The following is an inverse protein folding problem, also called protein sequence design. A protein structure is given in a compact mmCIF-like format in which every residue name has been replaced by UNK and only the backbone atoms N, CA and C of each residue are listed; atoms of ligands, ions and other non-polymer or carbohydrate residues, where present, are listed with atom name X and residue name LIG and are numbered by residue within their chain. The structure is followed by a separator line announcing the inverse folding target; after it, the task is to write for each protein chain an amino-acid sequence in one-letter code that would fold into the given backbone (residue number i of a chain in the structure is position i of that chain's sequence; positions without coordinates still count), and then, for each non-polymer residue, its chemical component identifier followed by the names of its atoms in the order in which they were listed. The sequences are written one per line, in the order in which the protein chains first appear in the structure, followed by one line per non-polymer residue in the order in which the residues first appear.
data_IF_575364877482
#
_entry.id   IF_575364877482
#
_cell.length_a   1.000
_cell.length_b   1.000
_cell.length_c   1.000
_cell.angle_alpha   90.00
_cell.angle_beta   90.00
_cell.angle_gamma   90.00
#
_symmetry.space_group_name_H-M   'P 1'
#
loop_
_entity.id
_entity.type
_entity.pdbx_description
1 polymer ?
#
# COMPACT_ATOMS: atom_id res chain seq x y z
N UNK A 1 48.40 1.14 16.16
CA UNK A 1 47.15 1.15 15.34
C UNK A 1 46.69 2.19 14.91
N UNK A 2 46.36 2.43 13.42
CA UNK A 2 45.79 4.10 13.07
C UNK A 2 44.34 3.85 12.71
N UNK A 3 43.31 4.70 13.56
CA UNK A 3 42.07 4.87 13.03
C UNK A 3 42.09 5.19 11.82
N UNK A 4 41.18 4.52 10.80
CA UNK A 4 40.61 5.32 9.97
C UNK A 4 39.39 5.88 9.97
N UNK A 5 39.38 7.53 10.45
CA UNK A 5 38.71 8.42 10.50
C UNK A 5 38.01 8.98 8.80
N UNK A 6 37.28 8.29 8.29
CA UNK A 6 36.84 8.57 6.79
C UNK A 6 35.90 10.04 7.41
N UNK A 7 36.57 11.20 7.25
CA UNK A 7 35.39 12.23 6.56
C UNK A 7 34.95 12.34 5.20
N UNK A 8 33.27 12.26 5.87
CA UNK A 8 32.53 13.02 3.69
C UNK A 8 33.08 14.10 3.50
N UNK A 9 33.68 14.49 2.23
CA UNK A 9 33.50 16.11 2.15
C UNK A 9 32.38 16.64 2.29
N UNK A 10 32.30 17.76 2.59
CA UNK A 10 30.85 19.07 2.30
C UNK A 10 31.23 19.85 1.39
N UNK A 11 30.58 19.85 0.18
CA UNK A 11 30.79 21.08 -0.69
C UNK A 11 31.14 22.22 -0.28
N UNK A 12 30.84 22.57 0.69
CA UNK A 12 30.88 24.14 1.20
C UNK A 12 32.07 24.58 1.78
N UNK A 13 33.11 23.95 2.19
CA UNK A 13 34.37 24.64 2.36
C UNK A 13 35.41 24.71 2.13
N UNK A 14 35.00 26.27 1.52
CA UNK A 14 36.15 27.23 0.99
C UNK A 14 37.03 27.73 2.45
N UNK A 15 38.14 27.59 2.01
CA UNK A 15 39.55 27.98 2.74
C UNK A 15 40.41 28.16 1.98
N UNK A 16 41.37 28.91 1.64
CA UNK A 16 42.28 29.59 1.23
C UNK A 16 43.24 28.80 0.76
N UNK A 17 43.63 28.67 -0.48
CA UNK A 17 45.05 27.95 -0.71
C UNK A 17 46.22 29.08 -0.93
N UNK A 18 47.10 29.10 -0.61
CA UNK A 18 47.97 30.03 -0.60
C UNK A 18 48.86 29.62 -2.11
N UNK A 19 49.48 30.63 -2.85
CA UNK A 19 49.94 29.79 -4.21
C UNK A 19 51.49 30.03 -4.30
N UNK A 20 51.96 28.97 -5.06
CA UNK A 20 53.41 28.53 -5.18
C UNK A 20 54.01 28.56 -6.88
N UNK A 21 54.28 29.60 -7.01
CA UNK A 21 55.27 29.91 -8.18
C UNK A 21 55.86 29.04 -8.85
N UNK A 22 56.42 28.77 -9.69
CA UNK A 22 56.69 27.27 -10.86
C UNK A 22 58.07 27.28 -11.12
N UNK A 23 58.54 26.28 -11.57
CA UNK A 23 60.01 26.56 -12.03
C UNK A 23 60.13 24.97 -12.98
N UNK A 24 60.38 25.07 -14.05
CA UNK A 24 60.45 24.45 -15.52
C UNK A 24 61.81 23.90 -15.48
N UNK A 25 62.59 22.58 -15.50
CA UNK A 25 63.81 22.45 -16.58
C UNK A 25 63.96 20.80 -16.80
N UNK A 26 64.04 20.63 -18.44
CA UNK A 26 64.80 19.85 -19.10
C UNK A 26 64.47 18.22 -19.20
N UNK A 27 64.26 17.50 -20.24
CA UNK A 27 64.49 17.04 -20.81
C UNK A 27 66.03 15.81 -21.12
N UNK A 28 65.15 14.61 -21.84
CA UNK A 28 65.74 13.59 -22.38
C UNK A 28 65.02 12.55 -22.90
N UNK A 29 64.24 11.95 -23.72
CA UNK A 29 64.94 11.34 -24.77
C UNK A 29 64.89 9.59 -25.03
N UNK A 30 64.46 9.16 -25.55
CA UNK A 30 64.98 7.90 -26.41
C UNK A 30 64.76 6.50 -26.18
N UNK A 31 64.29 5.67 -27.28
CA UNK A 31 64.03 4.36 -27.21
C UNK A 31 62.92 3.36 -26.78
N UNK A 32 61.98 2.92 -27.54
CA UNK A 32 62.07 2.35 -28.65
C UNK A 32 62.43 1.08 -28.58
N UNK A 33 61.75 -0.21 -28.44
CA UNK A 33 61.62 -1.33 -29.56
C UNK A 33 59.91 -2.02 -29.58
N UNK A 34 59.43 -2.48 -30.42
CA UNK A 34 58.67 -3.49 -30.37
C UNK A 34 59.20 -4.75 -30.50
N UNK A 35 58.57 -5.84 -30.25
CA UNK A 35 57.82 -6.68 -31.11
C UNK A 35 56.54 -7.76 -30.49
N UNK A 36 55.80 -8.35 -30.48
CA UNK A 36 55.34 -9.90 -31.38
C UNK A 36 55.49 -11.28 -30.47
N UNK A 37 54.98 -11.95 -30.04
CA UNK A 37 54.08 -12.58 -31.24
C UNK A 37 53.14 -13.83 -29.97
N UNK A 38 51.92 -14.44 -30.65
CA UNK A 38 51.33 -15.83 -30.49
C UNK A 38 50.72 -16.66 -29.47
N UNK A 39 50.23 -17.24 -29.57
CA UNK A 39 49.50 -17.97 -30.09
C UNK A 39 48.28 -18.70 -30.28
N UNK A 40 47.16 -19.28 -31.31
CA UNK A 40 45.63 -19.69 -31.17
C UNK A 40 45.82 -21.15 -30.56
N UNK A 41 44.68 -21.15 -30.24
CA UNK A 41 44.16 -22.84 -30.51
C UNK A 41 42.81 -23.04 -30.17
N UNK A 42 42.47 -23.40 -30.71
CA UNK A 42 40.85 -23.64 -31.56
C UNK A 42 40.66 -25.81 -30.62
N UNK A 43 39.36 -25.82 -30.13
CA UNK A 43 38.94 -26.96 -29.99
C UNK A 43 37.50 -27.35 -30.26
N UNK A 44 37.21 -28.92 -30.29
CA UNK A 44 36.16 -29.42 -31.24
C UNK A 44 34.54 -29.18 -30.48
N UNK A 45 33.37 -29.44 -31.44
CA UNK A 45 32.63 -30.02 -31.12
C UNK A 45 31.98 -31.49 -30.46
N UNK A 46 30.84 -31.64 -29.91
CA UNK A 46 29.97 -32.90 -29.90
C UNK A 46 28.56 -32.15 -29.88
N UNK A 47 28.24 -32.87 -30.60
CA UNK A 47 26.77 -33.09 -30.66
C UNK A 47 26.23 -34.44 -30.25
N UNK A 48 25.19 -34.34 -29.10
CA UNK A 48 24.31 -35.78 -28.96
C UNK A 48 23.05 -35.54 -28.91
N UNK A 49 22.30 -36.21 -29.77
CA UNK A 49 21.00 -36.59 -29.95
C UNK A 49 20.45 -37.71 -28.67
N UNK A 50 19.30 -38.63 -28.32
CA UNK A 50 18.00 -38.73 -28.56
C UNK A 50 17.04 -38.96 -27.59
N UNK A 51 16.02 -38.58 -27.50
CA UNK A 51 14.50 -39.78 -27.28
C UNK A 51 15.25 -41.00 -26.08
N UNK A 52 14.00 -41.03 -25.56
CA UNK A 52 12.46 -41.08 -25.19
C UNK A 52 11.81 -41.71 -24.02
N UNK A 53 11.28 -41.18 -23.26
CA UNK A 53 9.93 -42.25 -22.78
C UNK A 53 8.73 -41.63 -22.03
N UNK A 54 7.87 -41.54 -22.48
CA UNK A 54 6.39 -41.27 -21.63
C UNK A 54 5.84 -42.69 -21.39
N UNK A 55 5.42 -42.67 -20.07
CA UNK A 55 4.41 -43.57 -19.45
C UNK A 55 3.63 -43.55 -18.45
N UNK A 56 2.04 -42.63 -18.46
CA UNK A 56 1.42 -42.69 -17.28
C UNK A 56 -0.09 -41.92 -17.47
N UNK A 57 -1.13 -43.37 -17.87
CA UNK A 57 -2.46 -42.78 -18.13
C UNK A 57 -3.30 -43.42 -17.15
N UNK A 58 -4.72 -43.06 -16.76
CA UNK A 58 -5.04 -41.99 -16.45
C UNK A 58 -6.36 -42.46 -15.16
N UNK A 59 -6.99 -40.93 -14.87
CA UNK A 59 -8.17 -41.14 -14.80
C UNK A 59 -9.40 -40.23 -14.75
N UNK A 60 -10.65 -40.05 -15.56
CA UNK A 60 -12.14 -39.55 -15.01
C UNK A 60 -12.26 -38.00 -15.64
N UNK A 61 -13.15 -37.83 -16.82
CA UNK A 61 -13.95 -37.03 -17.35
C UNK A 61 -14.73 -36.17 -15.98
N UNK A 62 -15.88 -35.71 -16.71
CA UNK A 62 -16.26 -35.48 -18.10
C UNK A 62 -16.80 -34.10 -18.85
N UNK A 63 -16.48 -33.47 -19.81
CA UNK A 63 -16.50 -32.47 -20.53
C UNK A 63 -18.00 -32.30 -21.34
N UNK A 64 -18.41 -30.85 -21.26
CA UNK A 64 -19.32 -30.45 -21.84
C UNK A 64 -18.96 -29.57 -23.09
N UNK A 65 -19.91 -30.22 -24.24
CA UNK A 65 -19.66 -28.95 -25.61
C UNK A 65 -20.22 -27.91 -26.33
N UNK A 66 -19.76 -27.30 -26.80
CA UNK A 66 -20.58 -26.64 -27.49
C UNK A 66 -19.47 -25.47 -28.44
N UNK A 67 -19.33 -25.70 -30.00
CA UNK A 67 -20.41 -25.86 -31.18
C UNK A 67 -19.70 -24.17 -31.50
N UNK A 68 -18.79 -24.32 -33.09
CA UNK A 68 -18.32 -23.15 -34.06
C UNK A 68 -19.53 -22.75 -34.78
N UNK A 69 -19.88 -22.17 -35.30
CA UNK A 69 -20.90 -21.30 -36.31
C UNK A 69 -20.07 -19.58 -36.62
N UNK A 70 -20.23 -20.07 -37.91
CA UNK A 70 -19.41 -18.54 -38.02
C UNK A 70 -20.68 -17.55 -38.80
N UNK A 71 -19.90 -16.20 -39.33
CA UNK A 71 -20.49 -15.20 -40.28
C UNK A 71 -19.78 -13.68 -40.33
N UNK A 72 -18.56 -13.73 -41.80
CA UNK A 72 -17.98 -12.60 -41.93
C UNK A 72 -19.26 -11.40 -42.30
N UNK A 73 -19.05 -10.05 -41.90
CA UNK A 73 -18.92 -9.19 -42.90
C UNK A 73 -17.64 -8.11 -42.99
N UNK A 74 -17.52 -7.96 -43.99
CA UNK A 74 -16.24 -6.77 -44.25
C UNK A 74 -16.81 -5.28 -44.77
N UNK A 75 -16.20 -4.27 -44.42
CA UNK A 75 -15.94 -3.41 -45.02
C UNK A 75 -14.87 -2.40 -44.25
N UNK A 76 -13.44 -2.44 -44.46
CA UNK A 76 -12.48 -1.63 -45.43
C UNK A 76 -12.67 0.01 -44.80
N UNK A 77 -10.89 0.49 -45.16
CA UNK A 77 -11.09 1.69 -45.18
C UNK A 77 -10.32 3.16 -44.28
N UNK A 78 -9.19 3.04 -44.04
CA UNK A 78 -8.96 4.75 -43.56
C UNK A 78 -7.28 4.45 -42.68
N UNK A 79 -6.02 4.29 -43.78
CA UNK A 79 -5.24 5.26 -42.87
C UNK A 79 -5.48 6.65 -41.81
N UNK A 80 -4.19 6.22 -41.11
CA UNK A 80 -3.75 7.64 -40.71
C UNK A 80 -2.27 7.55 -39.43
N UNK A 81 -1.45 7.54 -39.77
CA UNK A 81 0.08 8.21 -39.69
C UNK A 81 0.31 9.15 -38.85
N UNK A 82 0.27 9.20 -37.54
CA UNK A 82 0.81 10.58 -36.90
C UNK A 82 1.28 10.40 -35.48
N UNK A 83 2.75 10.47 -35.46
CA UNK A 83 3.39 10.35 -34.13
C UNK A 83 2.88 11.44 -32.90
N UNK A 84 3.07 11.77 -31.80
CA UNK A 84 2.98 12.70 -30.75
C UNK A 84 3.95 12.20 -29.63
N UNK A 85 5.13 12.81 -29.78
CA UNK A 85 5.37 14.12 -28.71
C UNK A 85 5.30 14.26 -27.46
N UNK A 86 6.16 13.88 -26.53
CA UNK A 86 6.15 13.73 -25.22
C UNK A 86 5.83 15.39 -24.82
N UNK A 87 4.66 15.37 -24.22
CA UNK A 87 4.42 16.19 -23.68
C UNK A 87 5.32 16.11 -21.73
N UNK A 88 5.84 17.06 -21.57
CA UNK A 88 6.30 18.02 -20.22
C UNK A 88 4.94 18.21 -19.23
N UNK A 89 4.81 18.14 -18.38
CA UNK A 89 4.47 18.71 -17.56
C UNK A 89 4.80 19.39 -16.03
N UNK A 90 4.17 20.58 -15.71
CA UNK A 90 5.22 20.96 -14.91
C UNK A 90 4.87 21.02 -13.33
N UNK A 91 5.70 21.06 -12.49
CA UNK A 91 5.58 21.04 -11.18
C UNK A 91 4.52 21.87 -10.83
N UNK A 92 3.24 21.03 -9.92
CA UNK A 92 2.14 22.01 -9.40
C UNK A 92 2.52 22.21 -8.14
N UNK A 93 2.21 23.85 -8.31
CA UNK A 93 2.54 24.96 -6.99
C UNK A 93 1.69 24.09 -5.76
N UNK A 94 1.99 24.61 -4.39
CA UNK A 94 0.96 23.96 -3.71
C UNK A 94 -0.32 25.43 -3.55
N UNK A 95 -1.36 25.10 -3.74
CA UNK A 95 -2.49 26.05 -3.71
C UNK A 95 -2.60 26.36 -2.17
N UNK A 96 -2.48 27.09 -1.11
CA UNK A 96 -2.94 27.72 0.06
C UNK A 96 -4.05 27.33 0.37
N UNK A 97 -4.97 26.48 0.59
CA UNK A 97 -6.33 26.14 0.92
C UNK A 97 -6.30 27.62 2.35
N UNK A 98 -7.12 28.43 2.31
CA UNK A 98 -7.59 29.36 2.67
C UNK A 98 -8.55 28.69 3.59
N UNK A 99 -9.00 28.77 5.18
CA UNK A 99 -10.15 27.63 5.86
C UNK A 99 -10.87 28.97 6.28
N UNK A 100 -12.16 28.46 5.65
CA UNK A 100 -13.31 29.29 6.26
C UNK A 100 -14.27 28.48 6.95
N UNK A 101 -14.50 28.55 8.09
CA UNK A 101 -14.92 27.38 8.77
C UNK A 101 -16.49 27.82 9.60
N UNK A 102 -17.56 27.35 8.92
CA UNK A 102 -18.62 27.03 9.33
C UNK A 102 -18.59 26.10 10.97
N UNK A 103 -19.23 27.08 11.77
CA UNK A 103 -19.72 26.16 12.91
C UNK A 103 -21.01 25.50 12.95
N UNK A 104 -20.17 24.50 13.86
CA UNK A 104 -21.25 23.22 14.23
C UNK A 104 -20.77 22.36 15.23
N UNK A 105 -21.22 22.47 16.43
CA UNK A 105 -21.21 21.96 18.14
C UNK A 105 -20.32 19.95 17.63
N UNK A 106 -19.49 20.54 18.61
CA UNK A 106 -19.31 18.97 20.12
C UNK A 106 -18.42 17.81 19.99
N UNK A 107 -17.18 18.08 19.14
CA UNK A 107 -16.40 16.83 19.02
C UNK A 107 -15.01 17.31 19.71
N UNK A 108 -14.61 16.89 20.70
CA UNK A 108 -12.95 16.90 21.27
C UNK A 108 -12.10 16.94 19.92
N UNK A 109 -12.09 17.12 19.30
CA UNK A 109 -10.86 17.02 18.74
C UNK A 109 -9.60 17.50 18.87
N UNK A 110 -9.17 16.56 19.64
CA UNK A 110 -7.73 16.57 19.87
C UNK A 110 -6.49 17.37 18.79
N UNK A 111 -6.17 18.43 18.91
CA UNK A 111 -4.97 19.14 18.33
C UNK A 111 -4.28 18.09 18.27
N UNK A 112 -4.24 17.66 17.08
CA UNK A 112 -3.30 16.59 15.93
C UNK A 112 -1.90 17.58 15.93
N UNK A 113 -0.79 17.37 16.46
CA UNK A 113 0.08 17.91 16.40
C UNK A 113 0.35 18.05 14.73
N UNK A 114 0.88 18.93 14.03
CA UNK A 114 0.56 19.40 12.74
C UNK A 114 2.13 17.84 12.07
N UNK A 115 1.73 17.86 11.02
CA UNK A 115 3.23 17.20 11.02
C UNK A 115 4.37 17.84 10.21
N UNK A 116 5.52 17.67 11.72
CA UNK A 116 6.54 17.98 12.07
C UNK A 116 7.60 17.58 10.67
N UNK A 117 7.16 18.34 9.46
CA UNK A 117 8.12 18.91 9.14
C UNK A 117 9.16 19.21 9.92
N UNK A 118 10.23 18.97 10.44
CA UNK A 118 10.36 19.07 11.77
C UNK A 118 11.66 19.83 11.38
N UNK A 119 11.53 21.46 12.40
CA UNK A 119 12.32 22.47 12.54
C UNK A 119 13.90 21.54 12.61
N UNK A 120 14.81 22.16 11.52
CA UNK A 120 16.16 21.81 11.11
C UNK A 120 16.53 22.26 12.59
N UNK A 121 17.38 21.70 12.62
CA UNK A 121 18.30 22.74 14.13
C UNK A 121 19.70 23.51 13.14
N UNK A 122 20.17 24.17 14.08
CA UNK A 122 20.77 25.18 13.18
C UNK A 122 21.95 24.48 12.79
N UNK A 123 22.32 23.06 13.01
CA UNK A 123 23.77 22.49 12.36
C UNK A 123 23.43 22.10 10.72
N UNK A 124 21.71 22.07 10.76
CA UNK A 124 20.67 21.93 9.19
C UNK A 124 20.29 20.11 9.27
N UNK A 125 19.95 19.62 10.64
CA UNK A 125 20.17 18.41 11.28
C UNK A 125 18.39 18.21 10.83
N UNK A 126 18.15 17.39 10.74
CA UNK A 126 16.69 17.23 11.03
C UNK A 126 16.66 15.94 12.49
N UNK A 127 15.49 16.26 13.40
CA UNK A 127 15.57 15.08 14.31
C UNK A 127 15.58 13.88 13.76
N UNK A 128 16.17 12.79 14.77
CA UNK A 128 16.43 11.12 13.65
C UNK A 128 17.23 11.36 12.95
N UNK A 129 17.91 12.29 12.07
CA UNK A 129 19.14 12.07 11.32
C UNK A 129 20.02 11.13 11.64
N UNK A 130 21.06 10.47 11.12
CA UNK A 130 21.87 9.44 11.39
C UNK A 130 22.86 11.08 11.58
N UNK A 131 23.90 11.15 12.60
CA UNK A 131 24.80 11.88 12.57
C UNK A 131 26.25 11.32 12.35
N UNK A 132 26.15 9.97 13.24
CA UNK A 132 27.53 9.16 13.34
C UNK A 132 27.04 7.60 13.66
N UNK A 133 27.72 6.81 12.89
CA UNK A 133 27.66 5.13 12.69
C UNK A 133 29.18 4.64 12.72
N UNK A 134 29.30 3.77 14.12
CA UNK A 134 30.62 3.31 14.27
C UNK A 134 30.22 2.11 14.47
N UNK A 135 31.22 0.87 13.91
CA UNK A 135 31.25 -0.36 13.70
C UNK A 135 32.81 -0.98 13.97
N UNK A 136 32.90 -2.28 15.15
CA UNK A 136 33.64 -2.52 15.54
C UNK A 136 33.85 -4.34 15.42
N UNK A 137 34.71 -5.05 14.54
CA UNK A 137 34.44 -6.59 14.31
C UNK A 137 33.00 -7.05 13.39
N UNK A 138 32.99 -5.69 12.58
CA UNK A 138 31.27 -5.81 12.14
C UNK A 138 31.47 -6.73 10.62
N UNK A 139 30.83 -7.70 10.13
CA UNK A 139 31.47 -8.39 8.82
C UNK A 139 32.89 -7.88 8.51
N UNK A 140 33.06 -6.80 7.52
CA UNK A 140 34.39 -6.49 6.61
C UNK A 140 35.17 -5.56 7.44
N UNK A 141 34.47 -5.24 8.50
CA UNK A 141 35.59 -4.12 9.27
C UNK A 141 35.84 -4.37 10.46
N UNK A 142 36.58 -4.06 10.76
CA UNK A 142 37.72 -3.83 12.12
C UNK A 142 37.26 -3.06 13.09
N UNK A 143 37.18 -1.57 12.41
CA UNK A 143 36.98 -1.15 13.30
C UNK A 143 36.66 0.27 12.06
N UNK A 144 35.27 0.63 12.14
CA UNK A 144 35.19 2.32 10.87
C UNK A 144 33.94 3.00 11.96
N UNK A 145 34.23 4.65 10.92
CA UNK A 145 33.59 5.53 11.78
C UNK A 145 33.20 6.04 10.53
N UNK A 146 31.87 6.94 10.53
CA UNK A 146 31.47 7.11 9.52
C UNK A 146 30.42 8.80 10.40
N UNK A 147 30.53 9.50 9.87
CA UNK A 147 30.63 10.99 10.02
C UNK A 147 29.90 11.54 9.30
N UNK A 148 27.95 11.44 8.77
CA UNK A 148 27.42 12.22 7.93
C UNK A 148 27.06 13.69 8.26
N UNK A 149 27.24 14.18 6.87
CA UNK A 149 26.13 15.40 6.56
C UNK A 149 25.13 15.60 6.76
N UNK A 150 24.49 16.22 7.12
CA UNK A 150 22.93 17.30 7.62
C UNK A 150 22.15 16.89 6.15
N UNK A 151 22.66 16.32 5.04
CA UNK A 151 21.74 16.72 3.66
C UNK A 151 21.98 15.48 3.49
N UNK A 152 22.61 15.48 1.97
CA UNK A 152 23.04 14.25 0.79
C UNK A 152 24.65 13.97 1.25
N UNK A 153 25.09 12.58 1.59
CA UNK A 153 25.73 11.52 1.47
C UNK A 153 25.97 10.79 0.94
N UNK A 154 27.11 10.14 0.20
CA UNK A 154 27.39 9.95 -0.80
C UNK A 154 28.83 8.62 -0.39
N UNK A 155 28.46 7.31 -0.47
CA UNK A 155 29.52 6.31 0.36
C UNK A 155 29.93 5.83 -1.57
N UNK A 156 31.48 5.46 -1.50
CA UNK A 156 31.51 5.54 -2.39
C UNK A 156 32.94 4.50 -2.04
N UNK A 157 33.02 3.30 -3.17
CA UNK A 157 34.27 2.22 -2.78
C UNK A 157 33.86 1.14 -3.64
N UNK A 158 35.77 0.48 -4.18
CA UNK A 158 35.50 -0.53 -5.01
C UNK A 158 34.69 -1.93 -4.57
N UNK A 159 34.06 -2.72 -4.93
CA UNK A 159 33.65 -3.79 -4.70
C UNK A 159 34.71 -4.43 -3.41
N UNK A 160 33.28 -5.53 -2.62
CA UNK A 160 34.08 -5.80 -1.68
C UNK A 160 34.66 -4.79 -0.17
N UNK A 161 34.53 -3.38 -0.62
CA UNK A 161 34.98 -2.76 0.61
C UNK A 161 34.10 -2.31 2.08
N UNK A 162 32.71 -3.09 2.00
CA UNK A 162 32.03 -3.42 2.84
C UNK A 162 30.37 -2.08 2.68
N UNK A 163 30.48 -1.69 1.66
CA UNK A 163 29.25 -0.82 1.33
C UNK A 163 28.55 -1.30 1.83
N UNK A 164 28.06 -2.89 1.31
CA UNK A 164 26.25 -3.50 1.85
C UNK A 164 26.41 -3.84 3.23
N UNK A 165 28.07 -3.70 3.78
CA UNK A 165 27.98 -4.12 5.33
C UNK A 165 27.39 -3.01 5.88
N UNK A 166 27.81 -1.98 5.40
CA UNK A 166 27.19 -0.59 5.95
C UNK A 166 25.72 -0.60 6.27
N UNK A 167 25.22 -0.80 5.34
CA UNK A 167 23.49 -0.64 4.94
C UNK A 167 22.89 -2.02 5.90
N UNK A 168 23.79 -2.91 6.23
CA UNK A 168 23.72 -4.34 7.37
C UNK A 168 23.81 -3.56 8.85
N UNK A 169 24.70 -2.71 8.62
CA UNK A 169 25.10 -2.32 10.12
C UNK A 169 23.68 -1.23 10.48
N UNK A 170 23.46 -0.69 9.85
CA UNK A 170 21.99 0.47 9.93
C UNK A 170 20.91 -0.34 10.19
N UNK A 171 20.43 -1.04 9.38
CA UNK A 171 19.42 -1.93 9.77
C UNK A 171 19.00 -2.74 10.82
N UNK A 172 20.56 -3.75 11.11
CA UNK A 172 20.74 -4.28 12.52
C UNK A 172 21.07 -3.84 13.54
N UNK A 173 21.37 -2.46 13.61
CA UNK A 173 21.66 -1.25 14.73
C UNK A 173 20.77 -1.03 14.58
N UNK A 174 19.86 -0.09 14.22
CA UNK A 174 18.67 0.56 14.47
C UNK A 174 17.46 -0.64 14.90
N UNK A 175 17.42 -2.41 15.36
CA UNK A 175 16.64 -3.36 15.57
C UNK A 175 15.66 -3.72 14.50
N UNK A 176 15.87 -3.83 13.40
CA UNK A 176 15.50 -4.45 12.48
C UNK A 176 16.24 -5.41 12.33
N UNK A 177 15.06 -6.78 11.81
CA UNK A 177 15.56 -7.66 11.31
C UNK A 177 15.81 -7.98 10.10
N UNK A 178 17.33 -8.40 9.70
CA UNK A 178 18.17 -8.72 8.56
C UNK A 178 17.38 -9.75 8.02
N UNK A 179 16.86 -10.63 8.12
CA UNK A 179 15.84 -11.57 7.31
C UNK A 179 14.84 -10.33 6.47
N UNK A 180 13.89 -9.86 7.36
CA UNK A 180 12.47 -9.03 6.61
C UNK A 180 12.90 -7.82 6.32
N UNK A 181 14.01 -7.45 6.25
CA UNK A 181 14.57 -5.69 5.58
C UNK A 181 15.64 -6.72 4.62
N UNK A 182 16.90 -7.35 4.64
CA UNK A 182 17.75 -7.23 3.71
C UNK A 182 17.64 -8.67 3.26
N UNK A 183 16.86 -9.45 2.97
CA UNK A 183 16.20 -11.28 2.74
C UNK A 183 17.87 -11.56 3.43
N UNK A 184 18.30 -12.00 4.49
CA UNK A 184 19.71 -12.47 5.10
C UNK A 184 19.63 -12.96 6.13
N UNK A 185 20.37 -13.89 6.24
CA UNK A 185 20.18 -15.05 7.30
C UNK A 185 20.30 -14.53 8.79
N UNK A 186 19.40 -14.51 9.56
CA UNK A 186 19.26 -14.05 10.94
C UNK A 186 20.45 -14.71 11.56
N UNK A 187 21.56 -14.95 11.39
CA UNK A 187 22.59 -15.46 12.16
C UNK A 187 23.60 -14.73 12.81
N UNK A 188 23.66 -14.28 14.32
CA UNK A 188 24.66 -13.60 14.76
C UNK A 188 26.24 -13.73 13.97
N UNK A 189 26.45 -15.28 13.91
CA UNK A 189 27.64 -15.30 13.48
C UNK A 189 28.21 -14.91 12.31
N UNK A 190 27.07 -14.39 11.28
CA UNK A 190 27.52 -13.94 9.54
C UNK A 190 27.29 -12.25 9.44
N UNK A 191 27.30 -11.59 11.13
CA UNK A 191 27.36 -10.24 11.30
C UNK A 191 28.75 -9.73 11.56
N UNK A 192 29.16 -10.65 12.49
CA UNK A 192 30.17 -10.33 13.30
C UNK A 192 31.72 -10.92 12.69
N UNK A 193 32.77 -9.97 12.33
CA UNK A 193 33.83 -9.80 11.69
C UNK A 193 34.55 -11.73 11.72
N UNK A 194 34.47 -12.74 10.83
CA UNK A 194 35.31 -13.71 11.09
C UNK A 194 36.71 -13.79 12.02
N UNK A 195 37.03 -14.73 12.56
CA UNK A 195 38.04 -14.77 13.57
C UNK A 195 37.57 -13.94 14.81
N UNK A 196 36.36 -13.32 15.24
CA UNK A 196 36.32 -12.64 16.50
C UNK A 196 34.89 -13.38 16.86
N UNK A 197 35.04 -13.23 18.51
CA UNK A 197 33.67 -13.86 19.07
C UNK A 197 32.69 -12.34 19.54
N UNK A 198 33.44 -11.25 19.26
CA UNK A 198 32.19 -10.30 19.27
C UNK A 198 32.31 -9.33 18.48
N UNK A 199 31.13 -8.50 18.06
CA UNK A 199 31.09 -6.99 17.47
C UNK A 199 29.92 -6.24 18.24
N UNK A 200 29.99 -5.00 17.41
CA UNK A 200 29.52 -3.49 18.21
C UNK A 200 29.41 -3.07 16.52
N UNK A 201 28.00 -2.43 17.04
CA UNK A 201 27.47 -1.67 15.77
C UNK A 201 27.00 -0.24 16.71
N UNK A 202 27.13 0.84 16.38
CA UNK A 202 26.67 2.07 17.17
C UNK A 202 26.39 3.24 15.82
N UNK A 203 25.33 4.05 16.43
CA UNK A 203 24.28 4.74 15.48
C UNK A 203 23.99 6.08 16.52
N UNK A 204 24.55 7.29 16.33
CA UNK A 204 23.97 8.33 16.45
C UNK A 204 22.64 9.07 16.13
N UNK A 205 21.78 9.08 16.69
CA UNK A 205 21.08 9.82 16.38
C UNK A 205 20.65 11.08 16.57
N UNK A 206 20.11 12.21 15.97
CA UNK A 206 19.96 13.47 15.79
C UNK A 206 18.86 13.65 16.99
N UNK A 207 18.73 14.44 17.80
CA UNK A 207 17.78 14.72 19.32
C UNK A 207 16.92 15.47 18.44
N UNK A 208 15.84 15.65 19.24
CA UNK A 208 14.65 16.65 19.02
C UNK A 208 15.17 18.00 19.42
N UNK A 209 14.59 19.29 18.87
CA UNK A 209 14.79 20.52 19.57
C UNK A 209 15.34 20.35 21.16
N UNK A 210 16.02 20.66 21.59
CA UNK A 210 16.24 21.14 22.78
C UNK A 210 16.80 20.01 23.48
N UNK A 211 17.04 18.29 23.01
CA UNK A 211 17.36 17.57 23.70
C UNK A 211 18.59 16.74 23.19
N UNK A 212 19.39 15.91 23.47
CA UNK A 212 20.29 15.79 23.30
C UNK A 212 20.78 14.79 22.12
N UNK A 213 21.30 14.27 21.59
CA UNK A 213 21.60 13.14 20.71
C UNK A 213 21.37 11.78 21.61
N UNK A 214 20.93 10.93 20.96
CA UNK A 214 20.73 9.39 21.03
C UNK A 214 21.52 8.64 20.17
N UNK A 215 21.99 7.70 21.64
CA UNK A 215 22.94 6.63 20.91
C UNK A 215 22.62 5.25 21.18
N UNK A 216 22.24 4.71 20.05
CA UNK A 216 21.54 3.57 20.06
C UNK A 216 23.22 2.12 19.72
N UNK A 217 23.48 1.58 20.87
CA UNK A 217 24.38 0.86 20.72
C UNK A 217 24.25 -1.07 20.82
N UNK A 218 24.20 -1.56 19.66
CA UNK A 218 24.13 -2.91 19.83
C UNK A 218 25.42 -3.97 19.30
N UNK A 219 25.33 -4.77 20.81
CA UNK A 219 26.89 -6.06 21.10
C UNK A 219 26.23 -7.21 20.53
N UNK A 220 27.11 -7.97 19.79
CA UNK A 220 27.00 -8.89 18.91
C UNK A 220 27.81 -10.09 19.80
N UNK A 221 27.19 -11.09 20.05
CA UNK A 221 28.04 -12.09 20.82
C UNK A 221 27.93 -13.45 20.02
N UNK A 222 28.66 -14.17 19.49
CA UNK A 222 28.87 -15.18 18.60
C UNK A 222 28.67 -16.81 19.61
N UNK A 223 29.45 -16.80 20.36
CA UNK A 223 29.41 -17.55 21.59
C UNK A 223 28.03 -17.72 22.05
N UNK A 224 27.39 -17.08 22.51
CA UNK A 224 26.51 -17.06 23.65
C UNK A 224 24.94 -16.59 22.02
N UNK A 225 25.50 -16.71 20.78
CA UNK A 225 24.35 -16.07 20.11
C UNK A 225 23.38 -15.01 20.24
N UNK A 226 23.83 -14.16 21.15
CA UNK A 226 22.97 -13.21 21.71
C UNK A 226 23.34 -11.82 21.20
N UNK A 227 22.22 -11.05 21.14
CA UNK A 227 22.03 -9.29 20.60
C UNK A 227 21.65 -8.55 22.04
N UNK A 228 22.70 -7.81 22.47
CA UNK A 228 22.26 -6.66 23.36
C UNK A 228 22.52 -5.18 22.99
N UNK A 229 21.49 -5.02 23.43
CA UNK A 229 20.83 -3.14 23.08
C UNK A 229 21.43 -2.00 23.75
N UNK A 230 22.11 -1.01 24.26
CA UNK A 230 22.44 0.11 25.03
C UNK A 230 21.79 0.98 24.40
N UNK A 231 20.88 1.79 25.03
CA UNK A 231 20.96 3.52 24.75
C UNK A 231 21.33 4.60 25.62
N UNK A 232 22.04 5.21 25.05
CA UNK A 232 23.21 6.22 26.21
C UNK A 232 24.18 5.54 26.99
N UNK A 233 24.17 4.28 26.69
CA UNK A 233 25.40 4.00 27.19
C UNK A 233 24.87 2.62 28.38
N UNK A 234 23.39 2.72 28.65
CA UNK A 234 22.54 2.08 29.67
C UNK A 234 21.98 0.93 28.89
N UNK A 235 22.15 -0.55 29.36
CA UNK A 235 20.99 -1.59 28.73
C UNK A 235 19.82 -1.18 28.54
N UNK A 236 19.32 -1.65 27.57
CA UNK A 236 17.73 -1.36 26.82
C UNK A 236 17.48 -3.02 26.29
N UNK A 237 16.11 -2.63 25.97
CA UNK A 237 15.67 -3.91 24.86
C UNK A 237 15.51 -3.26 23.82
N UNK A 238 15.03 -4.29 22.83
CA UNK A 238 14.55 -4.09 22.00
C UNK A 238 13.52 -3.19 21.48
N UNK A 239 12.24 -3.40 22.55
CA UNK A 239 10.89 -2.60 22.04
C UNK A 239 11.22 -1.22 22.20
N UNK A 240 12.44 -0.72 23.34
CA UNK A 240 12.77 0.17 23.88
C UNK A 240 13.47 1.14 22.74
N UNK A 241 14.13 0.68 21.83
CA UNK A 241 14.94 0.39 20.40
C UNK A 241 13.80 0.59 19.30
N UNK A 242 13.26 -0.18 19.30
CA UNK A 242 11.99 0.25 18.30
C UNK A 242 11.24 1.40 18.73
N UNK A 243 10.32 1.69 19.67
CA UNK A 243 9.61 2.80 20.38
C UNK A 243 10.17 4.46 20.06
N UNK A 244 11.58 4.29 20.50
CA UNK A 244 12.83 5.87 19.69
C UNK A 244 12.58 5.62 18.68
N UNK A 245 12.90 4.71 17.45
CA UNK A 245 12.70 4.44 15.95
C UNK A 245 11.73 4.94 15.36
N UNK A 246 10.45 4.50 15.98
CA UNK A 246 9.27 5.07 15.82
C UNK A 246 8.64 6.49 15.91
N UNK A 247 9.07 7.39 17.19
CA UNK A 247 9.19 8.52 17.71
C UNK A 247 9.79 9.74 16.45
N UNK A 248 11.12 9.10 16.11
CA UNK A 248 11.64 9.93 14.65
C UNK A 248 10.63 9.28 13.63
N UNK A 249 9.72 8.56 13.10
CA UNK A 249 9.47 8.16 11.84
C UNK A 249 10.36 7.49 10.97
N UNK A 250 11.23 6.33 11.89
CA UNK A 250 12.20 6.11 10.89
C UNK A 250 11.80 4.85 10.25
N UNK A 251 11.80 4.42 9.21
CA UNK A 251 11.66 3.10 8.83
C UNK A 251 12.18 2.53 8.03
N UNK A 252 12.82 1.32 8.55
CA UNK A 252 13.75 0.81 7.32
C UNK A 252 13.44 -0.12 6.90
N UNK A 253 11.74 -0.98 7.29
CA UNK A 253 11.49 -1.60 6.41
C UNK A 253 10.77 -1.21 5.75
N UNK A 254 10.33 -0.03 5.36
CA UNK A 254 9.77 0.57 4.02
C UNK A 254 10.71 0.85 2.98
N UNK A 255 10.16 0.14 1.79
CA UNK A 255 11.27 -0.33 1.05
C UNK A 255 10.98 1.06 0.10
N UNK A 256 10.21 2.38 0.02
CA UNK A 256 10.29 3.75 -0.08
C UNK A 256 10.85 4.55 0.21
N UNK A 257 11.45 4.45 1.87
CA UNK A 257 12.50 4.98 2.73
C UNK A 257 14.16 4.06 2.37
N UNK A 258 13.77 3.05 2.53
CA UNK A 258 14.86 2.13 2.79
C UNK A 258 15.48 0.84 1.82
N UNK A 259 16.09 1.42 0.62
CA UNK A 259 16.34 -0.08 -0.63
C UNK A 259 17.47 -0.29 -0.59
N UNK A 260 17.71 -1.69 -0.14
CA UNK A 260 18.52 -2.57 0.21
C UNK A 260 18.71 -3.47 -1.79
N UNK A 261 20.04 -3.66 -2.10
CA UNK A 261 20.33 -3.85 -2.98
C UNK A 261 19.71 -5.33 -3.91
N UNK A 262 19.36 -6.38 -2.88
CA UNK A 262 18.71 -7.31 -3.24
C UNK A 262 17.16 -7.35 -3.59
N UNK A 263 16.52 -6.32 -2.78
CA UNK A 263 15.22 -5.96 -2.71
C UNK A 263 14.71 -5.10 -4.04
N UNK A 264 15.62 -4.67 -4.63
CA UNK A 264 15.42 -3.27 -5.70
C UNK A 264 14.43 -4.02 -6.44
N UNK A 265 14.28 -5.01 -6.91
CA UNK A 265 13.61 -5.73 -8.07
C UNK A 265 12.20 -5.68 -7.61
N UNK A 266 11.90 -5.85 -6.20
CA UNK A 266 10.66 -5.71 -5.32
C UNK A 266 9.99 -4.38 -5.47
N UNK A 267 10.59 -3.51 -4.54
CA UNK A 267 10.26 -2.29 -5.42
C UNK A 267 9.76 -1.72 -6.40
N UNK A 268 10.86 -2.07 -7.76
CA UNK A 268 10.37 -1.91 -8.84
C UNK A 268 8.81 -2.92 -9.10
N UNK A 269 8.33 -3.79 -8.83
CA UNK A 269 7.23 -4.55 -8.49
C UNK A 269 6.29 -4.34 -8.01
N UNK A 270 6.21 -3.35 -7.04
CA UNK A 270 5.42 -3.43 -5.97
C UNK A 270 4.21 -2.43 -6.59
N UNK A 271 2.65 -3.09 -6.50
CA UNK A 271 1.53 -2.49 -7.16
C UNK A 271 1.19 -1.12 -6.41
N UNK A 272 1.01 -0.30 -7.26
CA UNK A 272 0.37 1.22 -7.14
C UNK A 272 -0.55 1.55 -5.69
N UNK A 273 -1.13 0.51 -5.12
CA UNK A 273 -2.12 0.57 -4.02
C UNK A 273 -0.84 0.91 -2.93
N UNK A 274 -0.31 -0.36 -2.72
CA UNK A 274 1.22 -0.47 -1.74
C UNK A 274 1.96 0.78 -1.42
N UNK A 275 2.15 0.60 -3.21
CA UNK A 275 3.59 1.92 -3.37
C UNK A 275 2.83 3.31 -2.46
N UNK A 276 1.12 3.44 -2.45
CA UNK A 276 0.55 4.71 -2.78
C UNK A 276 0.87 4.47 -0.77
N UNK A 277 0.42 3.48 0.18
CA UNK A 277 0.40 3.42 1.56
C UNK A 277 1.76 3.48 2.03
N UNK A 278 2.28 2.78 1.26
CA UNK A 278 4.26 3.00 1.78
C UNK A 278 4.83 4.65 1.95
N UNK A 279 4.74 5.17 0.58
CA UNK A 279 4.61 6.68 0.44
C UNK A 279 3.88 7.46 1.02
N UNK A 280 2.66 7.37 1.58
CA UNK A 280 1.91 7.77 2.74
C UNK A 280 2.69 7.93 4.46
N UNK A 281 3.08 6.45 4.32
CA UNK A 281 3.77 5.88 5.73
C UNK A 281 5.02 7.08 5.65
N UNK A 282 5.97 7.18 4.44
CA UNK A 282 7.10 7.67 4.47
C UNK A 282 7.54 8.97 4.33
N UNK A 283 6.22 9.66 3.83
CA UNK A 283 6.25 11.24 3.36
C UNK A 283 4.92 11.74 3.86
N UNK A 284 4.17 11.30 4.49
CA UNK A 284 3.26 11.63 4.82
C UNK A 284 2.89 12.19 5.81
N UNK A 285 1.57 12.84 6.90
CA UNK A 285 1.49 13.12 8.27
C UNK A 285 1.00 11.23 8.84
N UNK A 286 1.39 11.65 10.04
CA UNK A 286 1.36 10.56 11.16
C UNK A 286 0.24 9.91 10.90
N UNK A 287 -1.08 10.83 10.60
CA UNK A 287 -2.64 10.73 10.78
C UNK A 287 -3.17 10.15 9.45
N UNK A 288 -2.07 10.02 7.94
CA UNK A 288 -2.49 10.16 6.92
C UNK A 288 -3.26 8.67 6.48
N UNK A 289 -1.98 7.94 7.04
CA UNK A 289 -3.01 6.42 6.98
C UNK A 289 -3.79 5.66 7.80
N UNK A 290 -4.14 6.56 9.01
CA UNK A 290 -5.17 6.36 9.63
C UNK A 290 -6.52 6.61 9.00
N UNK A 291 -6.58 8.24 8.54
CA UNK A 291 -7.19 8.60 7.87
C UNK A 291 -7.74 7.74 6.10
N UNK A 292 -6.66 7.38 5.63
CA UNK A 292 -7.22 6.64 4.11
C UNK A 292 -7.47 5.28 4.49
N UNK A 293 -7.26 4.69 5.51
CA UNK A 293 -7.98 3.21 6.45
C UNK A 293 -9.56 3.67 6.40
N UNK A 294 -9.58 4.59 7.09
CA UNK A 294 -11.12 5.03 7.56
C UNK A 294 -12.08 5.23 6.32
N UNK A 295 -11.61 6.30 5.81
CA UNK A 295 -11.95 6.15 3.93
C UNK A 295 -12.45 5.07 3.16
N UNK A 296 -11.61 4.07 2.96
CA UNK A 296 -11.75 2.73 2.43
C UNK A 296 -12.90 2.13 3.37
N UNK A 297 -13.12 2.76 4.40
CA UNK A 297 -13.84 2.08 5.30
C UNK A 297 -15.27 2.42 4.86
N UNK A 298 -15.66 3.70 5.02
CA UNK A 298 -16.77 4.72 4.26
C UNK A 298 -17.48 4.42 3.28
N UNK A 299 -16.19 3.95 2.07
CA UNK A 299 -16.15 3.78 0.60
C UNK A 299 -16.82 2.36 0.80
N UNK A 300 -16.28 1.42 1.34
CA UNK A 300 -17.41 -0.28 1.48
C UNK A 300 -18.88 0.15 2.00
N UNK A 301 -18.91 0.86 3.17
CA UNK A 301 -20.31 1.10 3.16
C UNK A 301 -21.26 1.78 2.52
N UNK A 302 -20.79 3.04 1.70
CA UNK A 302 -21.14 3.72 0.77
C UNK A 302 -21.72 2.77 -0.02
N UNK A 303 -20.85 2.31 -0.75
CA UNK A 303 -21.39 0.85 -1.94
C UNK A 303 -22.23 0.00 -1.32
N UNK A 304 -22.27 -0.77 -0.21
CA UNK A 304 -22.90 -1.51 0.45
C UNK A 304 -24.60 -0.95 0.47
N UNK A 305 -24.50 0.37 0.74
CA UNK A 305 -25.76 1.00 1.58
C UNK A 305 -26.69 1.43 -0.27
N UNK A 306 -26.10 2.03 -0.81
CA UNK A 306 -26.45 2.56 -2.41
C UNK A 306 -27.16 1.41 -2.94
N UNK A 307 -26.27 -0.16 -3.23
CA UNK A 307 -27.01 -1.56 -3.69
C UNK A 307 -28.29 -1.74 -2.56
N UNK A 308 -28.44 -1.57 -1.44
CA UNK A 308 -29.46 -1.64 -0.49
C UNK A 308 -30.18 -1.06 -0.89
N UNK A 309 -30.32 0.45 -1.07
CA UNK A 309 -31.09 1.71 -1.49
C UNK A 309 -31.41 1.20 -2.73
N UNK A 310 -30.91 1.00 -3.84
CA UNK A 310 -31.45 0.33 -5.49
C UNK A 310 -32.35 -1.23 -5.22
N UNK A 311 -31.99 -1.87 -4.67
CA UNK A 311 -33.35 -3.09 -4.54
C UNK A 311 -34.26 -2.45 -3.42
N UNK A 312 -34.37 -1.84 -2.56
CA UNK A 312 -35.73 -1.21 -1.82
C UNK A 312 -36.56 -0.33 -3.18
N UNK A 313 -35.89 0.45 -4.06
CA UNK A 313 -35.84 1.06 -4.51
C UNK A 313 -37.03 0.34 -5.58
N UNK A 314 -36.56 -0.64 -6.20
CA UNK A 314 -36.97 -1.80 -6.98
C UNK A 314 -38.61 -2.67 -6.36
N UNK A 315 -37.97 -3.13 -4.51
CA UNK A 315 -39.13 -3.58 -4.47
C UNK A 315 -40.39 -2.47 -3.90
N UNK A 316 -40.12 -1.17 -3.77
CA UNK A 316 -41.45 0.04 -3.83
C UNK A 316 -42.11 0.28 -5.31
N UNK A 317 -41.52 -0.14 -6.47
CA UNK A 317 -41.81 -0.07 -7.77
C UNK A 317 -42.90 -1.18 -8.33
N UNK A 318 -42.57 -2.62 -7.62
CA UNK A 318 -43.03 -3.40 -7.51
C UNK A 318 -44.69 -3.42 -6.47
N UNK A 319 -44.10 -3.36 -5.35
CA UNK A 319 -45.54 -2.99 -4.88
C UNK A 319 -46.36 -2.16 -4.85
N UNK A 320 -45.85 -0.56 -5.57
CA UNK A 320 -46.77 0.43 -5.91
C UNK A 320 -47.36 -0.11 -7.34
N UNK A 321 -46.73 -0.96 -8.42
CA UNK A 321 -47.39 -1.60 -9.55
C UNK A 321 -48.55 -2.68 -9.22
N UNK A 322 -48.24 -3.46 -7.44
CA UNK A 322 -48.95 -4.24 -7.54
C UNK A 322 -50.49 -3.53 -6.56
N UNK A 323 -50.30 -2.26 -5.96
CA UNK A 323 -51.11 -1.71 -5.79
C UNK A 323 -52.02 -0.60 -6.58
N UNK A 324 -51.25 -0.48 -7.88
CA UNK A 324 -52.32 0.26 -9.04
C UNK A 324 -52.94 -1.22 -9.64
N UNK A 325 -52.96 -2.41 -10.01
CA UNK A 325 -53.68 -3.38 -10.06
C UNK A 325 -54.79 -3.64 -9.15
N UNK A 326 -54.54 -3.81 -8.04
CA UNK A 326 -55.22 -4.14 -6.67
C UNK A 326 -56.56 -3.09 -6.93
N UNK A 327 -55.99 -1.62 -6.93
CA UNK A 327 -56.73 -0.34 -6.94
C UNK A 327 -57.72 -0.93 -8.05
N UNK A 328 -57.27 -1.26 -9.28
CA UNK A 328 -58.48 -1.44 -10.19
C UNK A 328 -59.40 -2.53 -10.34
N UNK A 329 -59.02 -3.69 -9.94
CA UNK A 329 -59.54 -4.79 -9.41
C UNK A 329 -60.85 -4.19 -8.86
N UNK A 330 -60.45 -3.71 -7.44
CA UNK A 330 -61.34 -3.19 -6.38
C UNK A 330 -62.71 -2.28 -7.09
N UNK A 331 -61.80 -1.20 -8.37
CA UNK A 331 -63.36 -0.48 -9.07
C UNK A 331 -63.78 -1.22 -10.06
N UNK A 332 -63.58 -2.20 -10.86
CA UNK A 332 -64.27 -2.98 -11.25
C UNK A 332 -65.39 -4.38 -10.59
N UNK A 333 -64.69 -4.43 -9.02
CA UNK A 333 -65.74 -5.56 -8.92
C UNK A 333 -67.02 -4.60 -8.18
N UNK A 334 -67.02 -3.02 -7.56
CA UNK A 334 -67.90 -1.98 -7.29
C UNK A 334 -68.59 -1.21 -8.32
N UNK A 335 -67.91 -1.46 -9.59
CA UNK A 335 -68.70 -1.18 -10.72
C UNK A 335 -69.75 -2.93 -10.97
N UNK A 336 -69.19 -3.72 -10.87
CA UNK A 336 -69.98 -5.15 -10.89
C UNK A 336 -70.87 -5.13 -9.79
N UNK A 337 -70.51 -5.09 -9.13
CA UNK A 337 -71.93 -5.20 -7.92
C UNK A 337 -73.03 -3.89 -8.29
N UNK A 338 -73.08 -2.80 -8.42
CA UNK A 338 -73.44 -1.61 -8.49
C UNK A 338 -74.61 -2.24 -9.83
N UNK A 339 -73.50 -2.64 -10.98
CA UNK A 339 -74.39 -2.98 -12.50
C UNK A 339 -75.44 -4.24 -11.68
N UNK A 340 -74.82 -4.78 -10.65
CA UNK A 340 -75.88 -6.61 -10.51
C UNK A 340 -76.58 -5.82 -9.74
N UNK A 341 -76.93 -4.69 -8.63
CA UNK A 341 -77.70 -3.87 -7.71
C UNK A 341 -78.96 -3.36 -8.66
N UNK A 342 -78.39 -3.06 -10.01
CA UNK A 342 -79.63 -2.04 -10.70
C UNK A 342 -80.36 -3.19 -12.10
N UNK A 343 -79.97 -4.39 -12.03
CA UNK A 343 -80.37 -5.45 -12.60
C UNK A 343 -81.33 -5.88 -11.55
N UNK A 344 -80.93 -6.86 -10.82
CA UNK A 344 -81.86 -6.98 -9.19
C UNK A 344 -82.85 -6.21 -9.50
N UNK A 345 -82.88 -4.89 -9.32
CA UNK A 345 -83.85 -3.51 -9.08
C UNK A 345 -84.48 -3.98 -9.84
N UNK A 346 -84.25 -3.94 -11.62
CA UNK A 346 -85.04 -3.70 -12.21
C UNK A 346 -86.08 -5.19 -12.76
N UNK A 347 -85.30 -5.94 -12.43
CA UNK A 347 -85.97 -7.43 -12.68
C UNK A 347 -87.31 -7.45 -11.37
N UNK A 348 -86.59 -6.90 -9.99
CA UNK A 348 -88.16 -6.88 -9.53
C UNK A 348 -89.30 -6.23 -9.70
N UNK A 349 -88.77 -4.38 -10.56
CA UNK A 349 -89.37 -4.10 -11.47
C UNK A 349 -90.10 -4.08 -12.13
N UNK A 350 -89.74 -5.26 -13.71
CA UNK A 350 -90.52 -5.45 -14.57
C UNK A 350 -91.06 -6.77 -14.71
N UNK A 351 -91.39 -7.02 -13.42
CA UNK A 351 -92.42 -8.37 -12.98
C UNK A 351 -91.87 -10.05 -13.12
N UNK A 352 -90.86 -9.67 -14.06
CA UNK A 352 -89.51 -11.34 -14.44
C UNK A 352 -89.25 -12.10 -13.30
N UNK A 353 -89.95 -11.67 -12.35
CA UNK A 353 -88.81 -12.56 -11.38
C UNK A 353 -89.45 -14.45 -11.86
N UNK A 354 -88.49 -15.15 -11.29
CA UNK A 354 -88.34 -16.69 -11.56
C UNK A 354 -89.13 -16.88 -9.89
N UNK A 355 -89.95 -17.84 -9.82
CA UNK A 355 -91.19 -18.23 -8.82
C UNK A 355 -89.24 -18.78 -7.66
N UNK A 356 -88.67 -19.05 -8.30
CA UNK A 356 -87.05 -19.76 -7.31
C UNK A 356 -86.53 -18.06 -6.75
N UNK A 357 -86.71 -16.97 -7.59
CA UNK A 357 -85.50 -15.95 -7.10
C UNK A 357 -86.26 -15.26 -5.79
N UNK A 358 -88.15 -15.11 -5.92
CA UNK A 358 -88.32 -14.80 -5.31
C UNK A 358 -88.87 -15.55 -4.09
N UNK A 359 -88.30 -16.75 -3.98
CA UNK A 359 -88.35 -17.74 -2.91
C UNK A 359 -87.02 -17.33 -2.12
N UNK A 360 -85.70 -17.18 -2.87
CA UNK A 360 -84.66 -16.85 -2.48
C UNK A 360 -84.50 -15.28 -1.97
N UNK A 361 -85.09 -14.42 -2.02
CA UNK A 361 -85.28 -13.00 -1.86
C UNK A 361 -86.16 -13.01 -0.78
N UNK A 362 -87.29 -13.59 -0.55
CA UNK A 362 -88.34 -13.88 0.01
C UNK A 362 -87.34 -14.33 1.85
N UNK A 363 -86.51 -15.71 1.35
CA UNK A 363 -85.90 -16.02 2.38
C UNK A 363 -84.79 -14.90 3.30
N UNK A 364 -84.17 -15.01 2.12
CA UNK A 364 -82.68 -13.53 2.50
C UNK A 364 -83.19 -12.75 3.48
N UNK A 365 -84.65 -11.79 3.14
CA UNK A 365 -85.05 -10.97 3.60
C UNK A 365 -86.05 -11.42 5.44
N UNK A 366 -86.16 -12.65 4.92
CA UNK A 366 -86.65 -13.32 6.49
C UNK A 366 -85.65 -13.67 7.67
N UNK A 367 -84.41 -14.12 6.70
CA UNK A 367 -83.08 -14.44 7.60
C UNK A 367 -82.27 -13.16 7.92
N UNK A 368 -82.30 -11.97 7.61
CA UNK A 368 -81.99 -10.85 8.05
C UNK A 368 -82.72 -9.98 9.07
N UNK A 369 -84.12 -10.20 9.15
CA UNK A 369 -84.89 -10.12 10.17
C UNK A 369 -85.04 -11.07 11.15
N UNK A 370 -84.18 -11.84 11.18
CA UNK A 370 -84.23 -12.99 12.06
C UNK A 370 -83.01 -12.54 12.37
N UNK A 371 -81.60 -12.24 12.00
CA UNK A 371 -80.29 -11.89 12.63
C UNK A 371 -80.50 -10.47 13.24
N UNK A 372 -81.56 -9.91 12.71
CA UNK A 372 -81.70 -8.21 13.18
C UNK A 372 -82.41 -8.36 14.74
N UNK A 373 -83.58 -8.96 14.85
CA UNK A 373 -84.32 -9.55 16.25
C UNK A 373 -83.35 -10.73 16.85
N UNK A 374 -82.33 -11.22 16.47
CA UNK A 374 -80.98 -11.93 17.35
C UNK A 374 -80.59 -11.35 18.40
N UNK A 375 -80.38 -10.02 17.95
CA UNK A 375 -78.81 -8.64 18.43
C UNK A 375 -79.68 -8.07 18.78
N UNK A 376 -80.86 -7.32 19.02
CA UNK A 376 -81.50 -6.94 19.30
C UNK A 376 -82.63 -7.07 20.50
N UNK A 377 -82.68 -8.07 21.42
CA UNK A 377 -83.48 -7.63 22.95
C UNK A 377 -82.16 -7.29 24.27
N UNK A 378 -83.10 -6.70 25.36
CA UNK A 378 -82.33 -4.99 25.81
C UNK A 378 -81.39 -5.46 26.44
#
# INVERSE_FOLDING_TARGET
MAKRTLRIMDPDDESPTPNRSGEASTRGTNGRHENRHHSDEEDEEAELSAEDDADDEPSGGPRRKKRRGDSEQVTTNGRGNKGKSRASTQRADTVGLSDDVGSDEDGQLETVEEASYAVRHPDGFLPGSIVRLSATNFMTYTEVEFHFGSHLNMIIGPNGTGKSAFMCALALGLGYSPATVLQRVNEVKLYVKNGTNEGSVEIELKGKPGEENIVIKLHLNVETSSRVFEINGKRSTHTKVQEIIRSFNIQVDNLCCFIPQERLREFAAMDPIHTLKATEKCAGHSGLVPWHDVLIEKGRKKISEEAQLERLQEDKQHHDKRLQNMKRDVEILLERQAHQARVSHAVVRSGVMSPIDFFHLSRSKFSSMLYVNANTEP
#
